data_IF_160663540492
#
_entry.id   IF_160663540492
#
_cell.length_a   1.000
_cell.length_b   1.000
_cell.length_c   1.000
_cell.angle_alpha   90.00
_cell.angle_beta   90.00
_cell.angle_gamma   90.00
#
_symmetry.space_group_name_H-M   'P 1'
#
loop_
_entity.id
_entity.type
_entity.pdbx_description
1 polymer ?
#
# COMPACT_ATOMS: atom_id res chain seq x y z
N UNK A 1 21.63 -17.15 5.73
CA UNK A 1 21.71 -15.55 5.94
C UNK A 1 21.37 -14.53 5.03
N UNK A 2 22.17 -14.41 4.24
CA UNK A 2 21.69 -13.10 3.38
C UNK A 2 20.75 -13.11 2.81
N UNK A 3 19.91 -14.53 2.36
CA UNK A 3 18.42 -14.35 1.95
C UNK A 3 17.56 -13.71 2.52
N UNK A 4 17.52 -14.17 4.22
CA UNK A 4 16.69 -13.57 5.46
C UNK A 4 16.72 -12.15 5.40
N UNK A 5 17.88 -11.53 5.30
CA UNK A 5 18.59 -9.64 5.29
C UNK A 5 17.65 -9.17 4.59
N UNK A 6 17.11 -9.56 3.20
CA UNK A 6 16.02 -8.85 2.37
C UNK A 6 14.78 -8.47 2.94
N UNK A 7 13.73 -9.67 2.97
CA UNK A 7 12.76 -9.90 3.60
C UNK A 7 12.69 -8.84 4.85
N UNK A 8 13.23 -9.51 5.75
CA UNK A 8 13.38 -8.41 7.08
C UNK A 8 13.46 -6.97 7.39
N UNK A 9 14.57 -6.67 6.27
CA UNK A 9 14.50 -5.22 5.85
C UNK A 9 13.52 -4.38 5.33
N UNK A 10 12.83 -5.23 4.29
CA UNK A 10 11.58 -4.75 3.58
C UNK A 10 10.16 -4.91 4.82
N UNK A 11 10.40 -5.36 5.09
CA UNK A 11 9.19 -5.72 6.13
C UNK A 11 9.21 -4.35 7.48
N UNK A 12 10.64 -4.19 8.25
CA UNK A 12 10.52 -3.30 8.42
C UNK A 12 10.85 -1.86 8.07
N UNK A 13 10.95 -1.62 6.68
CA UNK A 13 10.55 -0.50 5.87
C UNK A 13 9.28 0.16 5.62
N UNK A 14 8.70 -0.97 4.68
CA UNK A 14 7.19 -1.02 4.60
C UNK A 14 6.32 -0.99 5.74
N UNK A 15 6.36 -1.39 6.76
CA UNK A 15 5.92 -1.31 8.15
C UNK A 15 5.83 0.14 8.86
N UNK A 16 6.98 0.44 8.46
CA UNK A 16 7.49 1.55 9.27
C UNK A 16 6.64 2.52 8.72
N UNK A 17 6.87 2.83 7.26
CA UNK A 17 6.33 3.47 6.33
C UNK A 17 4.71 3.60 6.12
N UNK A 18 4.43 2.22 6.28
CA UNK A 18 2.92 2.28 6.54
C UNK A 18 2.21 3.16 7.74
N UNK A 19 3.12 2.60 9.00
CA UNK A 19 2.80 3.64 10.08
C UNK A 19 3.23 4.74 10.25
N UNK A 20 4.30 5.22 9.78
CA UNK A 20 3.92 6.62 9.64
C UNK A 20 3.11 7.17 8.19
N UNK A 21 2.59 6.68 7.52
CA UNK A 21 1.07 7.41 6.63
C UNK A 21 -0.20 7.23 7.84
N UNK A 22 -0.03 5.75 8.42
CA UNK A 22 -1.62 5.65 9.29
C UNK A 22 -1.28 7.00 10.49
N UNK A 23 -0.13 7.42 10.69
CA UNK A 23 -0.10 8.57 11.90
C UNK A 23 -0.40 9.56 11.53
N UNK A 24 0.15 10.07 9.81
CA UNK A 24 -0.45 11.35 9.37
C UNK A 24 -1.59 11.33 9.24
N UNK A 25 -2.56 10.25 8.82
CA UNK A 25 -4.15 10.05 8.56
C UNK A 25 -4.95 10.46 10.10
N UNK A 26 -4.22 10.07 11.27
CA UNK A 26 -4.10 10.44 12.75
C UNK A 26 -5.08 11.56 13.29
N UNK A 27 -3.45 11.91 12.26
CA UNK A 27 -3.25 13.56 12.53
C UNK A 27 -3.84 14.50 11.69
N UNK A 28 -4.92 14.55 10.93
CA UNK A 28 -5.51 15.06 10.40
C UNK A 28 -7.17 14.79 10.98
N UNK A 29 -7.23 13.32 11.31
CA UNK A 29 -8.62 13.15 11.87
C UNK A 29 -8.18 14.12 13.16
N UNK A 30 -7.82 13.78 14.10
CA UNK A 30 -7.28 15.16 15.47
C UNK A 30 -7.59 16.23 15.10
N UNK A 31 -6.80 17.22 14.01
CA UNK A 31 -7.78 18.30 13.92
C UNK A 31 -8.72 18.83 13.38
N UNK A 32 -10.11 17.35 13.19
CA UNK A 32 -11.32 17.47 13.43
C UNK A 32 -12.01 17.46 14.37
N UNK A 33 -11.15 17.03 15.80
CA UNK A 33 -11.53 16.64 16.95
C UNK A 33 -12.53 15.62 17.08
N UNK A 34 -11.90 14.31 15.95
CA UNK A 34 -12.32 13.38 15.70
C UNK A 34 -11.15 12.13 17.17
N UNK A 35 -11.64 11.50 17.58
CA UNK A 35 -10.74 10.97 18.80
C UNK A 35 -10.46 9.28 17.56
N UNK A 36 -9.47 8.93 17.75
CA UNK A 36 -8.79 8.31 16.95
C UNK A 36 -7.36 7.82 18.00
N UNK A 37 -7.64 6.10 17.83
CA UNK A 37 -6.31 5.54 18.80
C UNK A 37 -5.27 5.36 17.69
N UNK A 38 -4.16 6.07 18.65
CA UNK A 38 -2.83 6.37 17.88
C UNK A 38 -1.63 5.35 17.99
N UNK A 39 -1.98 4.30 18.97
CA UNK A 39 -1.11 3.06 18.86
C UNK A 39 -1.96 2.12 18.40
N UNK A 40 -2.72 2.19 18.16
CA UNK A 40 -3.26 0.44 17.43
C UNK A 40 -3.25 1.07 15.87
N UNK A 41 -3.42 2.58 15.20
CA UNK A 41 -2.81 2.90 13.97
C UNK A 41 -1.23 2.78 13.60
N UNK A 42 -0.74 2.96 14.54
CA UNK A 42 0.84 2.62 14.29
C UNK A 42 1.57 1.30 14.31
N UNK A 43 0.50 0.47 15.19
CA UNK A 43 1.33 -0.74 15.27
C UNK A 43 1.11 -1.79 14.24
N UNK A 44 -0.24 -1.62 13.93
CA UNK A 44 -0.88 -2.77 12.89
C UNK A 44 -0.10 -2.60 11.71
N UNK A 45 0.71 -1.75 10.68
CA UNK A 45 0.84 -1.83 10.08
C UNK A 45 2.31 -2.83 10.11
N UNK A 46 2.98 -2.25 10.92
CA UNK A 46 4.56 -2.94 11.27
C UNK A 46 4.63 -4.33 11.85
N UNK A 47 3.19 -4.65 12.63
CA UNK A 47 3.29 -5.82 13.45
C UNK A 47 2.60 -7.15 11.94
N UNK A 48 2.11 -6.15 11.10
CA UNK A 48 1.62 -7.39 10.21
C UNK A 48 2.89 -7.64 9.29
N UNK A 49 3.04 -6.67 8.45
CA UNK A 49 4.44 -6.69 8.09
C UNK A 49 5.54 -7.91 8.39
N UNK A 50 5.60 -7.73 9.65
CA UNK A 50 6.20 -8.85 10.53
C UNK A 50 6.00 -10.26 10.57
N UNK A 51 4.51 -10.14 11.02
CA UNK A 51 3.64 -11.65 10.80
C UNK A 51 3.45 -12.50 9.45
N UNK A 52 3.54 -11.51 8.38
CA UNK A 52 4.08 -11.68 6.57
C UNK A 52 5.38 -12.21 6.75
N UNK A 53 6.36 -12.29 7.33
CA UNK A 53 7.38 -13.24 7.21
C UNK A 53 7.41 -14.23 7.78
N UNK A 54 6.48 -14.56 8.58
CA UNK A 54 6.28 -16.40 8.83
C UNK A 54 5.16 -16.60 7.81
N UNK A 55 3.69 -16.01 7.34
CA UNK A 55 3.28 -16.55 6.47
C UNK A 55 1.63 -15.83 6.26
N UNK A 56 1.14 -15.42 5.27
CA UNK A 56 0.08 -14.82 4.53
C UNK A 56 -0.93 -14.74 6.24
N UNK A 57 -1.19 -16.00 6.17
CA UNK A 57 -2.16 -16.41 7.52
C UNK A 57 -2.25 -15.62 8.56
N UNK A 58 -0.66 -15.95 9.46
CA UNK A 58 -0.49 -15.19 10.35
C UNK A 58 -0.61 -13.31 10.22
N UNK A 59 -0.49 -12.89 9.01
CA UNK A 59 -0.46 -11.55 8.98
C UNK A 59 -2.02 -11.32 8.63
N UNK A 60 -2.88 -11.93 8.12
CA UNK A 60 -4.61 -12.17 8.48
C UNK A 60 -5.01 -12.32 9.75
N UNK A 61 -4.59 -13.27 10.53
CA UNK A 61 -4.74 -13.24 12.33
C UNK A 61 -4.30 -11.64 13.00
N UNK A 62 -3.55 -11.15 12.78
CA UNK A 62 -2.70 -9.92 13.23
C UNK A 62 -3.40 -8.80 12.77
N UNK A 63 -4.23 -8.84 11.40
CA UNK A 63 -5.48 -7.52 10.89
C UNK A 63 -6.31 -7.69 11.88
N UNK A 64 -6.96 -9.12 12.17
CA UNK A 64 -8.39 -9.61 12.56
C UNK A 64 -7.80 -9.46 14.09
N UNK A 65 -6.95 -9.87 14.71
CA UNK A 65 -7.17 -9.17 15.95
C UNK A 65 -6.87 -7.83 16.65
N UNK A 66 -5.55 -6.84 15.49
CA UNK A 66 -5.46 -5.70 15.36
C UNK A 66 -7.00 -4.85 15.69
N UNK A 67 -7.91 -5.78 14.77
CA UNK A 67 -8.98 -5.03 14.62
C UNK A 67 -9.94 -4.78 15.83
N UNK A 68 -9.80 -6.19 16.55
CA UNK A 68 -10.56 -6.64 17.52
C UNK A 68 -10.06 -5.28 18.70
N UNK A 69 -8.79 -5.26 18.91
CA UNK A 69 -7.70 -4.57 19.89
C UNK A 69 -8.08 -3.05 20.22
N UNK A 70 -8.48 -2.14 18.56
CA UNK A 70 -9.26 -1.25 18.32
C UNK A 70 -10.38 -1.25 18.93
N UNK A 71 -11.25 -2.44 18.73
CA UNK A 71 -12.36 -2.47 19.30
C UNK A 71 -12.44 -2.20 20.52
N UNK A 72 -11.94 -3.08 21.26
CA UNK A 72 -11.71 -2.80 22.55
C UNK A 72 -10.83 -2.23 23.72
N UNK A 73 -10.08 -1.24 23.07
CA UNK A 73 -9.45 -0.26 23.15
C UNK A 73 -10.09 1.13 22.86
N UNK A 74 -11.35 0.59 22.00
CA UNK A 74 -12.17 2.12 21.99
C UNK A 74 -13.22 2.31 23.01
N UNK A 75 -14.07 1.14 23.24
CA UNK A 75 -14.54 0.56 24.61
C UNK A 75 -14.47 1.09 26.02
N UNK A 76 -12.64 1.33 26.52
CA UNK A 76 -12.51 1.38 27.70
C UNK A 76 -12.11 2.82 28.23
N UNK A 77 -12.27 3.81 26.66
CA UNK A 77 -11.72 5.05 27.08
C UNK A 77 -12.77 5.79 27.61
N UNK A 78 -12.52 6.46 28.75
CA UNK A 78 -13.43 7.45 29.57
C UNK A 78 -13.65 9.13 28.96
N UNK A 79 -14.86 8.98 29.30
CA UNK A 79 -15.77 10.52 28.21
C UNK A 79 -16.04 10.05 26.95
N UNK A 80 -17.03 9.15 26.32
CA UNK A 80 -17.49 9.30 25.04
C UNK A 80 -18.42 10.48 24.50
N UNK A 81 -17.68 11.76 23.86
CA UNK A 81 -18.25 12.82 22.85
C UNK A 81 -18.69 11.70 21.68
N UNK A 82 -18.66 10.35 21.29
CA UNK A 82 -18.31 9.58 20.13
C UNK A 82 -18.78 8.25 20.43
N UNK A 83 -19.79 7.49 19.32
CA UNK A 83 -19.69 6.30 19.63
C UNK A 83 -18.63 5.48 19.44
N UNK A 84 -18.57 3.94 20.04
CA UNK A 84 -17.01 3.36 19.86
C UNK A 84 -16.93 3.48 18.63
N UNK A 85 -17.93 2.76 17.93
CA UNK A 85 -17.79 2.17 16.41
C UNK A 85 -17.81 3.10 15.56
N UNK A 86 -17.74 4.24 15.69
CA UNK A 86 -17.16 5.52 14.70
C UNK A 86 -15.14 5.61 15.50
N UNK A 87 -15.31 5.63 16.77
CA UNK A 87 -13.90 5.86 16.91
C UNK A 87 -13.23 4.66 16.35
N UNK A 88 -14.17 3.10 16.57
CA UNK A 88 -13.40 2.19 16.05
C UNK A 88 -12.67 1.99 14.02
N UNK A 89 -13.77 2.32 13.53
CA UNK A 89 -14.03 2.76 12.39
C UNK A 89 -13.27 3.71 11.73
N UNK A 90 -12.98 4.86 12.15
CA UNK A 90 -11.55 5.67 12.34
C UNK A 90 -10.34 5.33 11.89
N UNK A 91 -10.44 5.03 13.43
CA UNK A 91 -8.81 4.17 13.47
C UNK A 91 -8.29 3.22 12.34
N UNK A 92 -9.42 2.07 12.47
CA UNK A 92 -9.46 1.54 11.21
C UNK A 92 -8.71 1.86 9.80
N UNK A 93 -9.95 2.87 9.62
CA UNK A 93 -9.69 3.60 8.19
C UNK A 93 -8.04 3.98 8.11
N UNK A 94 -7.54 4.58 8.83
CA UNK A 94 -6.38 5.39 9.04
C UNK A 94 -5.02 4.39 9.07
N UNK A 95 -5.28 3.18 9.39
CA UNK A 95 -4.39 1.86 9.08
C UNK A 95 -4.36 0.80 8.38
N UNK A 96 -5.46 0.64 8.10
CA UNK A 96 -6.01 -0.74 7.31
C UNK A 96 -5.34 -0.98 5.72
N UNK A 97 -5.55 0.19 4.77
CA UNK A 97 -4.62 0.50 3.64
C UNK A 97 -3.25 0.56 3.39
N UNK A 98 -2.57 1.25 4.42
CA UNK A 98 -1.07 1.09 4.39
C UNK A 98 -0.92 -0.75 5.46
N UNK A 99 -1.28 -1.22 5.95
CA UNK A 99 -1.67 -2.48 6.36
C UNK A 99 -1.31 -3.27 5.36
N UNK A 100 -2.24 -2.81 4.73
CA UNK A 100 -2.22 -4.28 3.58
C UNK A 100 -1.52 -4.01 2.26
N UNK A 101 -1.02 -3.12 2.01
CA UNK A 101 0.32 -2.71 1.63
C UNK A 101 1.50 -3.21 2.13
N UNK A 102 1.83 -2.81 2.90
CA UNK A 102 2.51 -3.57 3.76
C UNK A 102 2.81 -5.14 3.45
N UNK A 103 1.70 -5.81 4.31
CA UNK A 103 1.33 -7.14 3.58
C UNK A 103 2.05 -7.82 2.32
N UNK A 104 1.29 -6.79 1.41
CA UNK A 104 0.97 -7.48 0.15
C UNK A 104 2.72 -7.18 -0.11
N UNK A 105 3.31 -6.38 -0.17
CA UNK A 105 4.83 -6.28 -0.38
C UNK A 105 5.48 -7.06 0.29
N UNK A 106 5.75 -7.32 1.31
CA UNK A 106 6.19 -8.63 2.10
C UNK A 106 6.46 -9.85 1.88
N UNK A 107 4.99 -10.18 1.22
CA UNK A 107 4.67 -11.26 0.99
C UNK A 107 5.07 -11.66 -0.38
N UNK A 108 5.12 -10.57 -0.93
CA UNK A 108 6.07 -10.46 -2.66
C UNK A 108 7.61 -10.70 -2.57
N UNK A 109 8.04 -10.13 -1.78
CA UNK A 109 9.61 -10.22 -1.05
C UNK A 109 9.52 -11.63 -0.83
N UNK A 110 9.30 -12.36 -0.21
CA UNK A 110 9.63 -14.23 -0.11
C UNK A 110 8.57 -14.82 -0.95
N UNK A 111 7.88 -14.18 -1.94
CA UNK A 111 7.79 -15.07 -2.70
C UNK A 111 8.43 -15.05 -3.80
N UNK A 112 8.67 -13.77 -4.62
CA UNK A 112 9.60 -13.53 -5.71
C UNK A 112 10.25 -12.18 -5.51
N UNK A 113 11.38 -11.98 -5.14
CA UNK A 113 12.36 -10.56 -4.82
C UNK A 113 12.37 -10.10 -6.30
N UNK A 114 12.39 -10.75 -7.79
CA UNK A 114 12.68 -10.24 -8.63
C UNK A 114 10.79 -9.70 -8.91
N UNK A 115 9.88 -10.21 -8.99
CA UNK A 115 8.31 -10.05 -9.07
C UNK A 115 8.27 -8.40 -8.40
N UNK A 116 9.34 -8.27 -7.07
CA UNK A 116 8.93 -7.14 -6.25
C UNK A 116 9.92 -5.79 -7.07
N UNK A 117 10.35 -6.09 -7.65
CA UNK A 117 11.63 -5.27 -7.82
C UNK A 117 10.79 -4.71 -9.38
N UNK A 118 10.24 -5.68 -10.22
CA UNK A 118 9.88 -5.32 -11.62
C UNK A 118 8.21 -4.39 -11.10
N UNK A 119 7.69 -4.68 -10.20
CA UNK A 119 6.74 -3.86 -9.10
C UNK A 119 7.19 -2.27 -8.98
N UNK A 120 8.42 -2.37 -8.37
CA UNK A 120 8.92 -1.47 -7.58
C UNK A 120 9.42 -0.28 -9.09
N UNK A 121 9.79 -0.82 -9.83
CA UNK A 121 10.10 -0.36 -10.64
C UNK A 121 9.06 0.85 -11.98
N UNK A 122 8.08 -0.52 -11.80
CA UNK A 122 6.91 0.23 -12.85
C UNK A 122 6.41 1.04 -11.99
N UNK A 123 6.24 0.99 -10.44
CA UNK A 123 5.11 2.05 -9.73
C UNK A 123 6.21 3.51 -9.54
N UNK A 124 7.80 3.09 -9.26
CA UNK A 124 8.64 4.58 -9.89
C UNK A 124 8.39 5.18 -11.39
N UNK A 125 8.62 4.37 -11.77
CA UNK A 125 8.07 5.34 -13.73
C UNK A 125 6.83 5.93 -13.25
N UNK A 126 5.73 5.06 -13.22
CA UNK A 126 4.04 5.95 -12.95
C UNK A 126 4.63 7.32 -11.79
N UNK A 127 5.52 6.64 -11.11
CA UNK A 127 5.48 8.01 -9.95
C UNK A 127 5.93 9.46 -10.70
N UNK A 128 7.39 8.89 -11.18
CA UNK A 128 8.43 10.07 -11.64
C UNK A 128 7.46 10.70 -13.01
N UNK A 129 6.68 9.86 -14.03
CA UNK A 129 6.29 10.23 -15.04
C UNK A 129 4.92 11.50 -14.53
N UNK A 130 4.30 11.22 -13.40
CA UNK A 130 3.01 11.79 -12.81
C UNK A 130 3.72 13.04 -12.62
N UNK A 131 4.87 12.70 -11.61
CA UNK A 131 5.02 14.13 -11.26
C UNK A 131 5.74 14.92 -12.07
N UNK A 132 6.81 14.49 -13.11
CA UNK A 132 6.72 15.96 -14.09
C UNK A 132 6.59 16.11 -14.79
N UNK A 133 5.13 15.89 -14.98
CA UNK A 133 3.55 16.33 -16.13
C UNK A 133 3.04 16.56 -15.01
N UNK A 134 2.64 16.39 -13.45
CA UNK A 134 1.93 16.83 -13.46
C UNK A 134 2.02 18.41 -12.62
N UNK A 135 3.18 18.72 -12.33
CA UNK A 135 3.59 19.68 -11.48
C UNK A 135 3.24 20.73 -12.26
N UNK A 136 2.95 20.82 -13.70
CA UNK A 136 3.13 22.42 -14.70
C UNK A 136 1.61 22.56 -15.60
N UNK A 137 0.98 21.14 -15.31
CA UNK A 137 -0.07 20.82 -15.70
C UNK A 137 -1.21 21.56 -15.92
N UNK A 138 -2.14 22.14 -16.92
CA UNK A 138 -3.09 22.79 -16.60
C UNK A 138 -4.36 21.90 -16.24
N UNK A 139 -4.31 20.64 -16.27
CA UNK A 139 -5.52 19.68 -15.98
C UNK A 139 -5.03 18.64 -14.71
N UNK A 140 -5.96 18.00 -14.27
CA UNK A 140 -5.74 17.26 -13.40
C UNK A 140 -5.19 15.52 -13.74
N UNK A 141 -5.70 15.45 -15.53
CA UNK A 141 -5.46 14.26 -15.65
C UNK A 141 -4.09 14.30 -16.21
N UNK A 142 -3.07 15.05 -16.91
CA UNK A 142 -2.09 15.19 -17.73
C UNK A 142 -1.12 14.41 -16.75
N UNK A 143 -0.71 14.33 -15.43
CA UNK A 143 0.27 13.54 -14.77
C UNK A 143 -0.04 12.48 -14.83
N UNK A 144 -1.74 11.80 -14.14
CA UNK A 144 -1.92 10.37 -14.48
C UNK A 144 -1.79 9.75 -15.77
N UNK A 145 -1.51 10.48 -16.84
CA UNK A 145 -1.82 9.92 -18.61
C UNK A 145 -0.15 9.81 -18.85
N UNK A 146 0.43 10.51 -18.05
CA UNK A 146 1.88 10.72 -18.42
C UNK A 146 2.65 9.64 -17.31
N UNK A 147 2.21 9.40 -16.29
CA UNK A 147 2.71 8.17 -15.73
C UNK A 147 2.25 6.72 -16.38
N UNK A 148 1.30 6.67 -16.29
CA UNK A 148 0.40 5.78 -17.42
C UNK A 148 1.45 5.18 -18.78
N UNK A 149 1.96 6.29 -19.59
CA UNK A 149 2.65 6.16 -20.72
C UNK A 149 4.19 5.54 -20.14
N UNK A 150 4.57 6.16 -19.11
CA UNK A 150 6.00 6.22 -18.44
C UNK A 150 5.95 4.26 -18.06
N UNK A 151 4.92 3.99 -17.83
CA UNK A 151 4.36 2.61 -17.14
C UNK A 151 4.64 1.44 -18.36
N UNK A 152 4.02 2.32 -19.61
CA UNK A 152 3.60 1.04 -20.61
C UNK A 152 5.03 0.90 -21.65
N UNK A 153 6.34 2.42 -21.05
CA UNK A 153 7.53 2.10 -22.14
C UNK A 153 8.54 0.94 -21.24
N UNK A 154 8.41 1.53 -19.97
CA UNK A 154 8.92 0.05 -18.95
C UNK A 154 8.82 -1.14 -19.05
N UNK A 155 7.02 -1.35 -19.26
CA UNK A 155 6.51 -2.44 -19.51
C UNK A 155 6.98 -3.02 -21.05
N UNK A 156 6.61 -2.63 -22.07
CA UNK A 156 7.52 -2.90 -22.96
C UNK A 156 9.40 -3.11 -23.51
N UNK A 157 9.68 -2.50 -22.64
CA UNK A 157 11.38 -2.75 -22.15
C UNK A 157 11.08 -4.46 -21.45
N UNK A 158 10.69 -4.16 -20.24
CA UNK A 158 10.18 -5.72 -19.60
C UNK A 158 9.69 -7.00 -21.25
N UNK A 159 8.66 -6.61 -21.84
CA UNK A 159 8.04 -7.68 -22.51
C UNK A 159 8.86 -7.95 -23.16
N UNK A 160 10.33 -7.13 -24.25
CA UNK A 160 11.15 -7.48 -24.33
C UNK A 160 12.14 -7.98 -24.30
N UNK A 161 12.74 -7.76 -23.07
CA UNK A 161 14.15 -8.27 -22.22
C UNK A 161 13.95 -9.77 -20.94
N UNK A 162 12.51 -9.34 -20.76
CA UNK A 162 11.53 -10.48 -19.62
C UNK A 162 12.57 -11.18 -18.68
N UNK A 163 12.74 -9.62 -17.76
CA UNK A 163 13.49 -9.84 -16.67
C UNK A 163 12.92 -10.07 -14.95
N UNK A 164 13.00 -11.51 -15.01
CA UNK A 164 12.05 -12.32 -13.82
C UNK A 164 11.75 -13.34 -14.53
N UNK A 165 10.52 -13.53 -13.88
CA UNK A 165 9.39 -14.46 -13.68
C UNK A 165 8.76 -14.43 -15.13
N UNK A 166 8.63 -12.90 -15.92
CA UNK A 166 7.50 -13.05 -16.71
C UNK A 166 7.97 -13.05 -17.86
N UNK A 167 7.45 -13.75 -18.59
CA UNK A 167 7.03 -13.96 -20.26
C UNK A 167 6.37 -12.77 -20.62
N UNK A 168 6.56 -12.60 -22.09
CA UNK A 168 6.55 -11.13 -22.72
C UNK A 168 4.67 -10.74 -22.78
N UNK A 169 4.10 -11.77 -22.48
CA UNK A 169 2.53 -11.81 -22.63
C UNK A 169 2.33 -11.47 -20.72
N UNK A 170 3.02 -11.93 -19.72
CA UNK A 170 2.69 -11.89 -18.56
C UNK A 170 2.86 -10.26 -18.59
N UNK A 171 4.21 -9.74 -18.88
CA UNK A 171 4.72 -8.59 -19.00
C UNK A 171 3.52 -7.56 -19.31
N UNK A 172 2.90 -7.14 -20.14
CA UNK A 172 1.87 -6.68 -20.69
C UNK A 172 0.73 -6.95 -19.66
N UNK A 173 0.14 -8.01 -19.09
CA UNK A 173 -0.82 -7.86 -18.53
C UNK A 173 -0.95 -7.39 -17.02
N UNK A 174 0.80 -7.42 -16.21
CA UNK A 174 0.97 -6.73 -15.35
C UNK A 174 1.23 -5.47 -15.34
N UNK A 175 1.81 -5.07 -16.49
CA UNK A 175 1.74 -3.56 -16.59
C UNK A 175 1.02 -2.87 -16.71
N UNK A 176 -0.76 -3.45 -17.38
CA UNK A 176 -1.42 -2.69 -17.58
C UNK A 176 -2.25 -3.01 -16.34
N UNK A 177 -2.08 -3.71 -15.35
CA UNK A 177 -2.60 -3.80 -13.95
C UNK A 177 -2.44 -2.56 -13.55
N UNK A 178 -0.78 -2.55 -13.37
CA UNK A 178 -0.16 -0.94 -12.85
C UNK A 178 -0.76 0.57 -13.50
N UNK A 179 -1.03 0.47 -15.13
CA UNK A 179 -1.17 1.21 -15.54
C UNK A 179 -2.72 1.72 -15.06
N UNK A 180 -3.38 0.64 -14.83
CA UNK A 180 -4.84 1.04 -14.79
C UNK A 180 -5.39 0.93 -12.74
N UNK A 181 -4.46 0.22 -11.99
CA UNK A 181 -4.40 0.39 -10.69
C UNK A 181 -3.42 2.06 -9.95
N UNK A 182 -2.29 2.13 -10.78
CA UNK A 182 -1.97 3.25 -9.89
C UNK A 182 -2.73 4.60 -10.10
N UNK A 183 -3.35 4.81 -10.72
CA UNK A 183 -4.15 6.14 -11.09
C UNK A 183 -5.23 6.29 -10.00
N UNK A 184 -5.92 5.30 -9.83
CA UNK A 184 -7.07 5.09 -8.77
C UNK A 184 -6.46 5.14 -7.57
N UNK A 185 -5.18 4.94 -6.84
CA UNK A 185 -4.41 4.90 -5.55
C UNK A 185 -4.96 6.67 -5.09
N UNK A 186 -4.72 7.67 -6.03
CA UNK A 186 -5.00 8.94 -4.90
C UNK A 186 -6.49 8.86 -4.30
N UNK A 187 -7.69 8.77 -5.43
CA UNK A 187 -8.90 8.27 -4.47
C UNK A 187 -8.50 7.64 -3.61
N UNK A 188 -8.59 6.78 -3.34
CA UNK A 188 -8.42 5.65 -2.29
C UNK A 188 -7.40 6.65 -0.80
N UNK A 189 -6.49 6.70 -1.54
CA UNK A 189 -5.60 7.78 -0.14
C UNK A 189 -6.95 9.31 0.04
N UNK A 190 -7.39 9.65 -0.44
CA UNK A 190 -8.62 10.25 0.01
C UNK A 190 -9.31 10.18 0.85
N UNK A 191 -9.89 9.05 0.39
CA UNK A 191 -11.24 8.42 1.47
C UNK A 191 -10.15 7.90 3.07
N UNK A 192 -9.35 7.74 2.96
CA UNK A 192 -8.88 7.77 4.30
C UNK A 192 -8.54 8.51 5.19
N UNK A 193 -8.64 10.14 4.66
CA UNK A 193 -8.79 11.52 5.36
C UNK A 193 -10.06 12.07 5.46
N UNK A 194 -10.00 12.75 6.09
CA UNK A 194 -11.43 13.56 6.76
C UNK A 194 -11.97 14.79 5.10
N UNK A 195 -10.49 15.00 4.71
CA UNK A 195 -10.40 15.88 3.26
C UNK A 195 -8.89 15.63 2.08
N UNK A 196 -9.53 15.47 1.00
CA UNK A 196 -8.61 14.77 0.21
C UNK A 196 -7.14 15.90 0.54
N UNK A 197 -7.69 17.56 0.88
CA UNK A 197 -6.01 18.44 0.95
C UNK A 197 -5.90 17.95 1.99
N UNK A 198 -5.85 17.03 3.26
CA UNK A 198 -5.62 16.56 4.35
C UNK A 198 -4.38 15.20 3.86
N UNK A 199 -4.56 14.65 3.45
CA UNK A 199 -3.60 13.60 2.50
C UNK A 199 -1.79 13.76 2.83
N UNK A 200 -1.44 12.99 4.01
CA UNK A 200 -0.01 13.87 4.34
C UNK A 200 1.11 13.32 3.13
N UNK A 201 2.26 13.91 3.11
CA UNK A 201 3.37 13.73 2.66
C UNK A 201 3.93 12.08 2.27
N UNK A 202 3.63 11.32 3.09
CA UNK A 202 3.83 9.73 3.07
C UNK A 202 2.82 8.83 2.34
N UNK A 203 1.68 9.38 2.84
CA UNK A 203 0.60 9.12 2.36
C UNK A 203 0.26 9.27 0.41
N UNK A 204 0.90 10.42 0.11
CA UNK A 204 0.68 10.38 -1.00
C UNK A 204 1.89 9.80 -1.94
N UNK A 205 3.17 9.07 -1.08
CA UNK A 205 3.92 8.22 -1.84
C UNK A 205 3.25 6.72 -1.93
N UNK A 206 2.34 6.44 -1.14
CA UNK A 206 1.89 5.25 -0.74
C UNK A 206 0.46 5.03 -1.67
N UNK A 207 0.10 6.22 -2.24
CA UNK A 207 -1.15 6.14 -3.25
C UNK A 207 -1.42 5.34 -4.21
N UNK A 208 -0.04 5.26 -5.02
CA UNK A 208 0.01 4.22 -6.21
C UNK A 208 -0.04 3.05 -6.05
N UNK A 209 0.42 2.41 -4.71
CA UNK A 209 0.85 1.08 -3.86
C UNK A 209 -0.65 0.83 -3.25
N UNK A 210 -1.44 1.38 -2.70
CA UNK A 210 -2.77 1.02 -2.32
C UNK A 210 -3.27 -0.12 -2.86
N UNK A 211 -3.58 0.65 -4.09
CA UNK A 211 -4.14 -0.73 -5.12
C UNK A 211 -3.44 -1.60 -5.92
N UNK A 212 -1.97 -1.01 -5.98
CA UNK A 212 -1.29 -1.95 -7.05
C UNK A 212 -0.91 -2.84 -6.46
N UNK A 213 -0.10 -2.75 -5.07
CA UNK A 213 0.20 -4.41 -4.68
C UNK A 213 -0.34 -4.88 -3.79
N UNK A 214 -1.73 -4.81 -3.36
CA UNK A 214 -2.41 -6.09 -3.22
C UNK A 214 -2.81 -6.62 -4.72
N UNK A 215 -2.89 -5.84 -5.70
CA UNK A 215 -3.86 -6.48 -6.98
C UNK A 215 -2.50 -7.32 -7.62
N UNK A 216 -1.07 -6.93 -7.29
CA UNK A 216 -0.08 -7.34 -7.89
C UNK A 216 0.01 -9.12 -7.42
N UNK A 217 0.29 -9.00 -5.71
CA UNK A 217 0.83 -9.90 -5.39
C UNK A 217 -0.45 -11.15 -5.22
N UNK A 218 -1.98 -10.67 -5.56
CA UNK A 218 -2.76 -11.73 -6.25
C UNK A 218 -2.50 -12.06 -7.16
N UNK A 219 -1.72 -11.24 -8.06
CA UNK A 219 -1.91 -11.65 -10.04
C UNK A 219 -0.97 -12.59 -9.73
N UNK A 220 0.63 -12.32 -9.17
CA UNK A 220 1.02 -13.30 -9.05
C UNK A 220 1.09 -14.33 -8.68
N UNK A 221 0.61 -14.51 -7.35
CA UNK A 221 -0.04 -16.23 -6.31
C UNK A 221 -0.56 -16.88 -7.50
N UNK A 222 -1.75 -16.17 -8.21
CA UNK A 222 -2.81 -17.33 -8.87
C UNK A 222 -2.21 -17.32 -10.29
N UNK A 223 -0.96 -16.22 -11.20
CA UNK A 223 -0.76 -16.54 -12.33
C UNK A 223 0.25 -16.97 -12.00
N UNK A 224 1.53 -17.34 -11.69
CA UNK A 224 2.89 -17.53 -11.34
C UNK A 224 2.76 -18.89 -10.37
N UNK A 225 1.35 -18.85 -9.52
CA UNK A 225 1.93 -19.72 -8.42
C UNK A 225 1.42 -21.39 -8.77
N UNK A 226 0.69 -21.51 -10.07
CA UNK A 226 0.13 -22.49 -10.35
C UNK A 226 0.90 -23.59 -11.56
N UNK A 227 1.93 -23.01 -12.01
CA UNK A 227 3.25 -23.80 -12.37
C UNK A 227 4.20 -24.85 -11.66
N UNK A 228 3.73 -24.93 -10.67
CA UNK A 228 4.43 -25.45 -9.45
C UNK A 228 3.71 -26.95 -8.34
#
# INVERSE_FOLDING_TARGET
ACAFIGPVAIALLIGAVGSVAALQSVASWKQQRVEVDRQAAALLPIAAALASLVGVGLAGLVVAFGTVIAIVMAMGAPRRRVSVLARAGTTLRCCLLPTVVAVSVVSMARTSMSALLVLLVLVSAFEIGNHLIGTDAGSIFEGPIAGVAAVLVVTFTESTFQFGPFSSHAAWLFGGLVAVAAPLGGPLAAAMVPRAADVGATQRRLDAWLLVAPLWCWSVWNLLGRTH
#
